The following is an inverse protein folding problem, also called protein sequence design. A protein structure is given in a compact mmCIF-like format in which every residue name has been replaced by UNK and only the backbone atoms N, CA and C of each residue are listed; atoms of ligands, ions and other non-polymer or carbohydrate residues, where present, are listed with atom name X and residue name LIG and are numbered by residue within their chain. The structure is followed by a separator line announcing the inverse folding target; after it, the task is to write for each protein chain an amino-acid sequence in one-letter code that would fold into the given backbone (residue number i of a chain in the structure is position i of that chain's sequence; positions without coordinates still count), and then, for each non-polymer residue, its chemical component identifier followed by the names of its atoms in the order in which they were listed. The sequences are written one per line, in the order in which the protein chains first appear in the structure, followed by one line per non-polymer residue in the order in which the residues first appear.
data_IF_890509128047
#
_entry.id   IF_890509128047
#
_cell.length_a   1.000
_cell.length_b   1.000
_cell.length_c   1.000
_cell.angle_alpha   90.00
_cell.angle_beta   90.00
_cell.angle_gamma   90.00
#
_symmetry.space_group_name_H-M   'P 1'
#
loop_
_entity.id
_entity.type
_entity.pdbx_description
1 polymer ?
#
# COMPACT_ATOMS: atom_id res chain seq x y z
N UNK A 1 -54.90 -9.79 6.19
CA UNK A 1 -53.86 -8.78 6.23
C UNK A 1 -52.29 -9.07 5.84
N UNK A 2 -51.89 -9.07 4.62
CA UNK A 2 -50.19 -8.88 4.23
C UNK A 2 -49.23 -8.22 4.59
N UNK A 3 -48.15 -8.77 5.35
CA UNK A 3 -47.27 -7.33 5.95
C UNK A 3 -46.48 -7.99 4.47
N UNK A 4 -45.92 -6.88 4.11
CA UNK A 4 -45.06 -6.89 3.32
C UNK A 4 -43.89 -6.18 3.77
N UNK A 5 -42.98 -7.25 4.36
CA UNK A 5 -41.12 -6.66 4.84
C UNK A 5 -40.67 -6.17 3.40
N UNK A 6 -40.21 -5.21 3.53
CA UNK A 6 -39.09 -4.48 2.76
C UNK A 6 -37.47 -4.61 3.48
N UNK A 7 -37.04 -5.45 2.37
CA UNK A 7 -35.85 -5.79 2.80
C UNK A 7 -34.76 -4.80 2.67
N UNK A 8 -34.45 -4.13 3.50
CA UNK A 8 -33.35 -2.52 3.29
C UNK A 8 -32.24 -3.63 3.12
N UNK A 9 -31.29 -3.29 2.05
CA UNK A 9 -30.10 -4.02 1.61
C UNK A 9 -28.94 -2.71 2.33
N UNK A 10 -28.24 -3.82 2.95
CA UNK A 10 -27.04 -2.53 3.66
C UNK A 10 -25.99 -3.20 3.11
N UNK A 11 -25.32 -1.56 2.84
CA UNK A 11 -23.73 -1.74 2.12
C UNK A 11 -22.54 -1.69 3.76
N UNK A 12 -21.85 -2.62 3.37
CA UNK A 12 -20.67 -2.95 4.54
C UNK A 12 -19.28 -2.88 3.73
N UNK A 13 -18.51 -1.63 3.95
CA UNK A 13 -17.22 -1.65 3.68
C UNK A 13 -16.02 -1.63 4.79
N UNK A 14 -15.42 -2.84 4.15
CA UNK A 14 -14.15 -3.25 5.48
C UNK A 14 -12.75 -2.91 4.93
N UNK A 15 -11.93 -1.90 5.74
CA UNK A 15 -10.77 -1.53 5.68
C UNK A 15 -9.86 -3.12 5.75
N UNK A 16 -9.08 -3.54 5.14
CA UNK A 16 -8.22 -4.62 5.13
C UNK A 16 -7.02 -4.44 6.01
N UNK A 17 -6.26 -3.45 6.32
CA UNK A 17 -4.75 -4.11 7.24
C UNK A 17 -5.41 -3.00 8.26
N UNK A 18 -5.24 -3.53 10.11
CA UNK A 18 -5.84 -3.45 10.90
C UNK A 18 -7.17 -3.86 11.52
N UNK A 19 -7.77 -3.75 10.25
CA UNK A 19 -9.11 -4.19 10.45
C UNK A 19 -9.57 -5.92 10.34
N UNK A 20 -9.26 -5.84 8.92
CA UNK A 20 -9.59 -7.68 8.87
C UNK A 20 -8.36 -8.49 8.97
N UNK A 21 -7.42 -7.94 9.02
CA UNK A 21 -5.85 -9.07 9.26
C UNK A 21 -4.74 -8.09 9.61
N UNK A 22 -3.55 -8.55 10.04
CA UNK A 22 -2.52 -7.87 10.83
C UNK A 22 -1.24 -8.73 10.12
N UNK A 23 -0.76 -7.66 9.52
CA UNK A 23 0.69 -8.10 8.69
C UNK A 23 1.37 -7.99 9.79
N UNK A 24 3.13 -9.17 9.11
CA UNK A 24 4.68 -8.83 9.71
C UNK A 24 5.34 -8.92 8.42
N UNK A 25 6.17 -7.61 8.75
CA UNK A 25 6.97 -7.54 8.29
C UNK A 25 6.72 -7.05 6.25
N UNK A 26 5.45 -6.67 6.16
CA UNK A 26 5.13 -5.85 5.02
C UNK A 26 6.21 -4.78 4.47
N UNK A 27 7.15 -4.03 5.23
CA UNK A 27 7.91 -3.51 4.93
C UNK A 27 8.67 -3.73 4.17
N UNK A 28 9.48 -4.66 4.34
CA UNK A 28 10.52 -4.76 3.25
C UNK A 28 10.06 -5.16 1.49
N UNK A 29 9.21 -5.75 1.60
CA UNK A 29 9.05 -5.89 0.12
C UNK A 29 8.21 -4.63 -0.75
N UNK A 30 7.82 -3.60 0.28
CA UNK A 30 7.48 -2.31 -0.05
C UNK A 30 8.85 -1.59 -0.27
N UNK A 31 9.94 -1.30 0.78
CA UNK A 31 11.06 -1.15 0.82
C UNK A 31 11.90 -1.53 -0.57
N UNK A 32 11.50 -2.83 -1.07
CA UNK A 32 12.20 -2.80 -2.55
C UNK A 32 11.63 -2.76 -3.60
N UNK A 33 10.55 -2.09 -3.08
CA UNK A 33 9.77 -1.61 -4.92
C UNK A 33 9.95 -0.38 -4.95
N UNK A 34 10.06 0.42 -3.46
CA UNK A 34 10.75 1.76 -3.46
C UNK A 34 11.77 1.52 -4.75
N UNK A 35 12.92 0.96 -4.15
CA UNK A 35 14.06 0.95 -4.88
C UNK A 35 14.31 0.77 -6.00
N UNK A 36 13.90 -0.71 -6.41
CA UNK A 36 13.48 -1.57 -7.89
C UNK A 36 12.90 0.04 -9.02
N UNK A 37 12.01 0.84 -8.20
CA UNK A 37 11.04 1.65 -8.63
C UNK A 37 11.43 3.02 -9.39
N UNK A 38 11.84 3.37 -8.26
CA UNK A 38 13.00 5.18 -8.06
C UNK A 38 14.34 5.46 -8.16
N UNK A 39 15.29 4.23 -7.86
CA UNK A 39 16.77 3.39 -7.40
C UNK A 39 17.28 4.45 -6.38
N UNK A 40 16.17 4.83 -5.42
CA UNK A 40 16.18 5.50 -4.24
C UNK A 40 15.87 4.32 -3.07
N UNK A 41 16.37 4.26 -2.26
CA UNK A 41 16.04 3.13 -0.80
C UNK A 41 14.63 4.37 -0.19
N UNK A 42 14.10 3.65 0.14
CA UNK A 42 12.61 4.58 0.73
C UNK A 42 12.34 3.63 2.00
N UNK A 43 12.06 3.92 3.49
CA UNK A 43 12.00 3.16 4.20
C UNK A 43 10.57 3.80 4.95
N UNK A 44 9.28 3.06 4.56
CA UNK A 44 7.87 3.07 4.87
C UNK A 44 7.60 2.83 6.79
N UNK A 45 9.19 2.67 7.45
CA UNK A 45 8.55 2.92 9.08
C UNK A 45 9.04 4.13 9.08
N UNK A 46 9.74 5.21 8.48
CA UNK A 46 9.64 6.53 8.82
C UNK A 46 8.89 7.21 8.80
N UNK A 47 7.52 6.79 8.53
CA UNK A 47 6.38 7.44 8.20
C UNK A 47 4.88 6.76 8.85
N UNK A 48 3.83 6.89 8.61
CA UNK A 48 2.65 6.46 9.42
C UNK A 48 2.09 6.35 8.08
N UNK A 49 1.79 4.91 7.42
CA UNK A 49 1.07 4.85 6.13
C UNK A 49 -0.25 4.37 6.20
N UNK A 50 -0.70 4.22 7.67
CA UNK A 50 -2.13 3.55 8.49
C UNK A 50 -3.05 4.48 7.39
N UNK A 51 -4.17 4.12 6.75
CA UNK A 51 -5.25 4.73 6.09
C UNK A 51 -4.96 6.19 4.57
N UNK A 52 -3.62 5.82 4.94
CA UNK A 52 -3.00 6.28 3.26
C UNK A 52 -3.01 5.66 1.94
N UNK A 53 -3.24 6.21 1.01
CA UNK A 53 -3.03 5.13 -0.60
C UNK A 53 -0.82 5.06 -0.58
N UNK A 54 -0.66 4.25 -1.09
CA UNK A 54 1.00 3.62 -1.57
C UNK A 54 1.40 5.20 -2.26
N UNK A 55 0.60 6.16 -3.37
CA UNK A 55 1.98 6.59 -3.40
C UNK A 55 1.72 7.89 -2.18
N UNK A 56 1.04 8.56 -1.76
CA UNK A 56 0.63 9.09 -0.71
C UNK A 56 1.91 8.63 0.30
N UNK A 57 2.39 7.72 0.23
CA UNK A 57 3.27 6.98 1.82
C UNK A 57 4.53 7.43 1.05
N UNK A 58 4.79 6.94 -0.26
CA UNK A 58 5.69 7.05 -1.25
C UNK A 58 6.26 8.56 -1.27
N UNK A 59 5.63 9.76 -1.68
CA UNK A 59 5.83 11.29 -1.24
C UNK A 59 6.37 11.69 0.35
N UNK A 60 5.26 10.68 1.13
CA UNK A 60 6.31 11.12 2.47
C UNK A 60 7.46 10.48 2.95
N UNK A 61 7.26 9.56 2.16
CA UNK A 61 9.10 8.85 2.43
C UNK A 61 10.30 9.84 1.75
N UNK A 62 9.99 10.62 1.00
CA UNK A 62 10.83 11.01 0.15
C UNK A 62 10.65 12.50 0.35
N UNK A 63 9.98 13.07 1.36
CA UNK A 63 10.05 14.09 2.06
C UNK A 63 10.61 14.14 3.11
N UNK A 64 10.53 13.27 3.83
CA UNK A 64 11.59 13.01 5.44
C UNK A 64 12.67 12.33 5.30
N UNK A 65 12.93 12.02 3.59
CA UNK A 65 14.35 11.59 3.51
C UNK A 65 14.82 12.93 2.69
N UNK A 66 14.19 14.28 2.25
CA UNK A 66 14.65 15.35 2.11
C UNK A 66 14.99 15.11 0.10
N UNK A 67 14.60 13.82 -0.17
CA UNK A 67 14.84 13.87 -1.88
C UNK A 67 13.95 14.84 -2.21
N UNK A 68 13.94 15.75 -3.31
CA UNK A 68 13.48 16.98 -4.06
C UNK A 68 13.42 15.78 -5.69
N UNK A 69 12.10 15.12 -5.96
CA UNK A 69 11.86 14.56 -6.79
C UNK A 69 10.19 14.97 -7.60
N UNK A 70 10.49 15.02 -8.66
CA UNK A 70 8.53 14.95 -9.69
C UNK A 70 8.39 13.34 -9.82
N UNK A 71 8.04 12.84 -9.36
CA UNK A 71 7.47 11.46 -10.10
C UNK A 71 6.27 11.53 -10.95
N UNK A 72 6.26 10.83 -12.19
CA UNK A 72 6.16 10.96 -13.47
C UNK A 72 4.27 10.02 -13.42
N UNK A 73 4.03 9.99 -14.32
CA UNK A 73 2.88 8.83 -14.07
C UNK A 73 3.72 7.22 -14.51
N UNK A 74 4.93 6.95 -15.52
CA UNK A 74 5.40 6.40 -15.52
C UNK A 74 6.10 5.34 -14.52
N UNK A 75 6.37 6.02 -13.32
CA UNK A 75 7.05 5.54 -12.33
C UNK A 75 5.69 5.09 -11.57
N UNK A 76 4.56 5.51 -11.84
CA UNK A 76 3.91 5.31 -10.85
C UNK A 76 3.50 3.26 -10.99
N UNK A 77 3.39 3.36 -12.54
CA UNK A 77 2.95 2.00 -13.09
C UNK A 77 4.23 1.10 -13.30
N UNK A 78 5.03 1.46 -12.95
CA UNK A 78 6.62 1.14 -12.73
C UNK A 78 6.04 0.36 -10.94
N UNK A 79 6.12 1.54 -9.86
CA UNK A 79 6.04 0.97 -8.78
C UNK A 79 4.92 -0.15 -8.52
N UNK A 80 3.73 0.43 -8.76
CA UNK A 80 2.58 -1.02 -8.61
C UNK A 80 3.08 -2.25 -9.55
N UNK A 81 3.87 -2.20 -10.57
CA UNK A 81 4.22 -3.15 -10.76
C UNK A 81 5.37 -4.24 -9.87
N UNK A 82 6.61 -3.76 -9.75
CA UNK A 82 7.52 -3.58 -8.71
C UNK A 82 6.54 -4.04 -7.38
N UNK A 83 5.60 -3.28 -6.76
CA UNK A 83 5.29 -3.40 -5.76
C UNK A 83 4.62 -4.91 -5.50
N UNK A 84 3.45 -5.51 -6.78
CA UNK A 84 2.91 -6.68 -6.36
C UNK A 84 4.24 -7.61 -6.77
N UNK A 85 5.32 -7.73 -7.18
CA UNK A 85 6.33 -8.80 -7.58
C UNK A 85 6.97 -8.87 -6.30
N UNK A 86 7.26 -7.67 -5.59
CA UNK A 86 7.83 -8.13 -4.29
C UNK A 86 7.23 -8.75 -3.42
N UNK A 87 6.23 -8.45 -2.83
CA UNK A 87 4.73 -8.88 -2.41
C UNK A 87 5.09 -10.42 -2.47
N UNK A 88 4.67 -10.91 -3.91
CA UNK A 88 4.53 -12.49 -4.55
C UNK A 88 5.85 -12.78 -4.29
N UNK A 89 7.02 -12.31 -3.97
CA UNK A 89 8.17 -12.75 -4.09
C UNK A 89 8.51 -13.26 -2.53
N UNK A 90 8.43 -12.37 -1.74
CA UNK A 90 8.20 -12.46 -0.58
C UNK A 90 6.94 -13.55 0.20
N UNK A 91 6.02 -13.90 -0.20
CA UNK A 91 4.62 -15.00 -0.14
C UNK A 91 5.79 -16.26 -0.10
N UNK A 92 6.66 -16.10 -1.50
CA UNK A 92 6.86 -17.52 -1.97
C UNK A 92 8.35 -17.98 -0.83
N UNK A 93 8.71 -16.89 -0.81
CA UNK A 93 9.90 -17.03 0.10
C UNK A 93 9.35 -17.27 1.65
N UNK A 94 8.00 -17.00 2.17
CA UNK A 94 7.64 -17.17 3.56
C UNK A 94 8.13 -16.41 4.58
N UNK A 95 8.36 -15.05 3.92
CA UNK A 95 8.88 -13.76 4.44
C UNK A 95 7.53 -12.62 4.56
#
# INVERSE_FOLDING_TARGET
MRIFACVMERLVLFDIDGTLVRTQNGHVPFNEAILQSFGIAGDIRTVVPDGNTDPHIVEEIFAAAKVDISIADDHWERFATNLRLSYANALREGT
#
